data_IF_849528293924
#
_entry.id   IF_849528293924
#
_cell.length_a   1.000
_cell.length_b   1.000
_cell.length_c   1.000
_cell.angle_alpha   90.00
_cell.angle_beta   90.00
_cell.angle_gamma   90.00
#
_symmetry.space_group_name_H-M   'P 1'
#
loop_
_entity.id
_entity.type
_entity.pdbx_description
1 polymer ?
#
# COMPACT_ATOMS: atom_id res chain seq x y z
N UNK A 1 -16.94 8.69 -7.69
CA UNK A 1 -17.30 7.81 -6.35
C UNK A 1 -16.41 7.59 -5.34
N UNK A 2 -16.72 8.08 -4.27
CA UNK A 2 -16.34 7.79 -3.28
C UNK A 2 -15.68 6.61 -2.91
N UNK A 3 -14.96 5.96 -2.18
CA UNK A 3 -14.16 4.63 -1.68
C UNK A 3 -13.77 4.94 -0.69
N UNK A 4 -13.91 3.95 0.51
CA UNK A 4 -13.56 3.68 1.76
C UNK A 4 -12.62 2.87 2.05
N UNK A 5 -11.61 3.35 2.74
CA UNK A 5 -10.01 2.15 3.38
C UNK A 5 -10.84 1.84 5.15
N UNK A 6 -10.53 0.81 4.70
CA UNK A 6 -10.36 -0.01 6.04
C UNK A 6 -9.35 0.42 7.41
N UNK A 7 -9.31 0.69 8.46
CA UNK A 7 -8.43 1.01 9.33
C UNK A 7 -8.62 0.03 10.80
N UNK A 8 -7.73 -0.98 11.55
CA UNK A 8 -8.50 -2.03 12.21
C UNK A 8 -6.97 -2.17 13.23
N UNK A 9 -7.91 -2.81 14.05
CA UNK A 9 -6.55 -3.84 14.73
C UNK A 9 -6.22 -5.23 15.04
N UNK A 10 -5.24 -5.98 14.83
CA UNK A 10 -5.07 -7.36 15.22
C UNK A 10 -4.50 -7.68 15.77
N UNK A 11 -4.28 -8.44 16.86
CA UNK A 11 -2.53 -8.80 17.77
C UNK A 11 -1.67 -7.43 17.89
N UNK A 12 -2.37 -6.11 18.83
CA UNK A 12 -2.02 -4.92 18.81
C UNK A 12 -1.41 -4.29 17.66
N UNK A 13 -1.47 -4.65 16.15
CA UNK A 13 -0.73 -4.01 14.71
C UNK A 13 -1.94 -3.34 14.25
N UNK A 14 -1.88 -1.98 14.04
CA UNK A 14 -2.99 -1.12 13.38
C UNK A 14 -2.60 -1.14 12.09
N UNK A 15 -3.83 -1.81 10.98
CA UNK A 15 -3.40 -2.37 9.86
C UNK A 15 -4.38 -1.01 9.44
N UNK A 16 -3.94 -0.70 7.65
CA UNK A 16 -4.78 -0.01 7.15
C UNK A 16 -4.63 -0.55 5.93
N UNK A 17 -5.94 -0.29 5.29
CA UNK A 17 -6.07 -1.10 3.48
C UNK A 17 -6.84 0.06 3.21
N UNK A 18 -6.30 0.59 2.44
CA UNK A 18 -6.72 1.70 1.28
C UNK A 18 -7.80 1.44 0.67
N UNK A 19 -8.48 -0.10 -0.01
CA UNK A 19 -9.06 -0.32 -1.37
C UNK A 19 -8.73 0.54 -1.95
N UNK A 20 -9.16 0.46 -3.44
CA UNK A 20 -9.38 1.38 -4.50
C UNK A 20 -9.06 3.36 -3.98
N UNK A 21 -8.17 3.78 -4.04
CA UNK A 21 -7.86 5.21 -3.70
C UNK A 21 -6.80 6.11 -4.40
N UNK A 22 -7.35 7.22 -5.01
CA UNK A 22 -6.46 8.10 -5.75
C UNK A 22 -5.06 8.32 -4.93
N UNK A 23 -3.91 9.18 -5.29
CA UNK A 23 -2.69 9.02 -4.48
C UNK A 23 -3.49 10.50 -4.13
N UNK A 24 -4.13 10.37 -2.47
CA UNK A 24 -4.31 11.82 -1.87
C UNK A 24 -3.20 11.55 -0.87
N UNK A 25 -2.24 12.09 -0.45
CA UNK A 25 -1.87 11.71 0.47
C UNK A 25 -2.17 13.13 2.21
N UNK A 26 -2.37 14.29 1.63
CA UNK A 26 -3.35 15.44 2.29
C UNK A 26 -4.36 14.50 3.25
N UNK A 27 -5.37 13.28 2.57
CA UNK A 27 -6.55 13.14 3.20
C UNK A 27 -6.19 11.73 4.11
N UNK A 28 -4.82 11.13 3.17
CA UNK A 28 -4.51 9.33 4.29
C UNK A 28 -3.39 9.63 5.04
N UNK A 29 -2.47 10.72 4.94
CA UNK A 29 -1.75 10.94 5.87
C UNK A 29 -1.45 10.33 7.46
N UNK A 30 -2.49 10.85 8.33
CA UNK A 30 -3.15 10.32 9.72
C UNK A 30 -2.98 8.95 9.75
N UNK A 31 -3.75 8.49 8.88
CA UNK A 31 -3.93 6.87 8.74
C UNK A 31 -2.51 5.97 8.41
N UNK A 32 -1.84 6.79 7.37
CA UNK A 32 -0.70 6.38 6.93
C UNK A 32 0.71 6.58 8.19
N UNK A 33 0.53 7.39 9.14
CA UNK A 33 1.22 8.00 10.05
C UNK A 33 0.92 6.85 11.34
N UNK A 34 -0.50 6.72 11.83
CA UNK A 34 -0.90 6.07 12.51
C UNK A 34 -0.96 4.39 12.06
N UNK A 35 -0.90 3.96 11.19
CA UNK A 35 -0.45 2.70 10.75
C UNK A 35 0.85 1.83 11.32
N UNK A 36 0.39 0.72 11.61
CA UNK A 36 2.08 -0.21 11.57
C UNK A 36 2.03 -0.76 10.12
N UNK A 37 1.47 -1.28 9.19
CA UNK A 37 0.82 -2.21 8.25
C UNK A 37 -0.01 -1.43 7.46
N UNK A 38 0.37 -1.24 6.24
CA UNK A 38 -0.30 -0.47 4.73
C UNK A 38 -0.47 -1.43 3.86
N UNK A 39 -1.56 -1.89 3.37
CA UNK A 39 -1.84 -2.37 2.29
C UNK A 39 -2.58 -1.17 1.11
N UNK A 40 -2.07 -1.06 0.47
CA UNK A 40 -2.05 0.35 -0.25
C UNK A 40 -2.00 0.20 -1.98
N UNK A 41 -3.39 0.17 -2.06
CA UNK A 41 -3.71 0.59 -3.88
C UNK A 41 -2.66 1.10 -4.99
N UNK A 42 -2.56 0.44 -5.51
CA UNK A 42 -0.94 0.73 -6.69
C UNK A 42 -1.23 0.18 -8.45
N UNK A 43 -1.44 1.39 -8.99
CA UNK A 43 -1.44 1.38 -10.74
C UNK A 43 -0.33 1.18 -10.82
N UNK A 44 0.39 0.15 -12.10
CA UNK A 44 1.64 0.00 -12.49
C UNK A 44 1.42 -0.01 -13.88
N UNK A 45 0.60 0.70 -14.38
CA UNK A 45 -0.12 0.84 -15.73
C UNK A 45 1.42 2.26 -16.46
N UNK A 46 1.65 2.05 -17.57
CA UNK A 46 2.48 3.18 -18.23
C UNK A 46 1.67 4.56 -18.01
N UNK A 47 -0.06 4.77 -18.22
CA UNK A 47 -0.76 5.25 -18.00
C UNK A 47 -1.65 5.59 -16.75
N UNK A 48 -1.82 7.12 -16.84
CA UNK A 48 -2.04 7.31 -15.34
C UNK A 48 -3.63 7.39 -15.60
N UNK A 49 -4.42 6.42 -14.87
CA UNK A 49 -5.55 6.44 -15.05
C UNK A 49 -6.41 7.60 -14.24
N UNK A 50 -5.77 8.19 -13.12
CA UNK A 50 -6.27 8.95 -12.06
C UNK A 50 -7.40 8.91 -11.36
N UNK A 51 -7.74 7.76 -11.19
CA UNK A 51 -8.60 6.82 -10.38
C UNK A 51 -7.75 5.87 -9.25
N UNK A 52 -6.91 5.52 -9.67
CA UNK A 52 -5.53 4.90 -8.55
C UNK A 52 -4.36 5.65 -8.42
N UNK A 53 -3.89 5.38 -6.98
CA UNK A 53 -2.60 5.90 -6.85
C UNK A 53 -1.35 4.93 -7.97
N UNK A 54 -0.49 5.90 -7.73
CA UNK A 54 0.22 5.36 -9.20
C UNK A 54 1.37 5.15 -8.92
N UNK A 55 2.24 4.20 -9.02
CA UNK A 55 4.00 3.80 -8.54
C UNK A 55 4.79 4.93 -8.41
N UNK A 56 4.58 5.52 -9.41
CA UNK A 56 5.30 6.99 -9.50
C UNK A 56 5.23 7.95 -9.05
N UNK A 57 4.16 8.22 -8.04
CA UNK A 57 3.68 9.11 -7.06
C UNK A 57 4.03 8.51 -5.67
N UNK A 58 3.89 7.64 -5.56
CA UNK A 58 4.22 6.36 -4.26
C UNK A 58 5.11 6.07 -3.55
N UNK A 59 6.27 6.27 -5.03
CA UNK A 59 7.62 6.02 -4.64
C UNK A 59 8.42 7.88 -4.04
N UNK A 60 7.62 8.67 -4.13
CA UNK A 60 7.73 9.89 -3.60
C UNK A 60 7.85 10.37 -2.21
N UNK A 61 6.66 9.48 -1.46
CA UNK A 61 6.44 9.43 -0.07
C UNK A 61 7.57 9.11 1.02
N UNK A 62 7.40 9.92 1.91
CA UNK A 62 8.89 9.55 2.88
C UNK A 62 8.95 8.28 3.30
N UNK A 63 10.11 7.72 3.32
CA UNK A 63 10.44 6.15 3.63
C UNK A 63 10.18 5.74 4.66
N UNK A 64 9.82 6.65 6.07
CA UNK A 64 9.29 5.83 7.29
C UNK A 64 7.62 5.76 6.78
N UNK A 65 6.92 6.19 5.71
CA UNK A 65 6.02 5.39 5.28
C UNK A 65 5.71 4.32 4.20
N UNK A 66 6.44 4.84 3.76
CA UNK A 66 6.91 3.29 2.38
C UNK A 66 7.08 1.95 2.99
N UNK A 67 8.11 2.08 4.01
CA UNK A 67 8.55 0.71 4.32
C UNK A 67 7.39 0.06 5.05
N UNK A 68 6.60 0.60 6.06
CA UNK A 68 5.48 0.13 5.80
C UNK A 68 4.45 -0.44 4.91
N UNK A 69 4.18 -0.31 4.02
CA UNK A 69 3.56 -0.37 2.80
C UNK A 69 3.61 -1.95 2.18
N UNK A 70 2.80 -2.66 1.65
CA UNK A 70 2.35 -3.77 1.13
C UNK A 70 1.79 -3.34 -0.23
N UNK A 71 2.44 -3.38 -1.85
CA UNK A 71 1.42 -2.51 -2.81
C UNK A 71 0.41 -3.73 -3.66
N UNK A 72 -0.58 -3.48 -3.90
CA UNK A 72 -1.89 -4.46 -4.43
C UNK A 72 -2.45 -3.77 -5.31
N UNK A 73 -3.33 -4.79 -6.28
CA UNK A 73 -4.19 -3.90 -7.11
C UNK A 73 -2.78 -3.42 -8.48
N UNK A 74 -2.54 -4.03 -8.63
CA UNK A 74 -1.14 -3.58 -9.78
C UNK A 74 -1.46 -4.46 -11.30
N UNK A 75 -1.20 -3.73 -12.37
CA UNK A 75 -1.47 -3.92 -13.59
C UNK A 75 -0.26 -5.12 -14.23
N UNK A 76 -1.34 -5.96 -14.30
CA UNK A 76 -0.32 -7.59 -15.57
C UNK A 76 0.69 -6.86 -16.00
N UNK A 77 1.67 -7.52 -16.05
CA UNK A 77 3.00 -7.15 -16.98
C UNK A 77 4.48 -6.95 -15.74
N UNK A 78 5.22 -6.57 -16.62
CA UNK A 78 6.63 -6.08 -15.47
C UNK A 78 6.61 -5.46 -14.26
N UNK A 79 6.57 -6.06 -13.13
CA UNK A 79 6.80 -4.74 -12.34
C UNK A 79 8.14 -3.94 -12.06
N UNK A 80 8.20 -2.84 -11.16
CA UNK A 80 8.92 -2.59 -11.01
C UNK A 80 9.77 -3.24 -9.51
N UNK A 81 10.51 -2.16 -9.24
CA UNK A 81 11.29 -3.10 -7.92
C UNK A 81 10.73 -2.23 -6.34
N UNK A 82 9.90 -2.70 -5.86
CA UNK A 82 9.18 -2.25 -5.02
C UNK A 82 10.21 -2.22 -3.51
N UNK A 83 10.61 -3.00 -3.58
CA UNK A 83 11.64 -3.48 -2.56
C UNK A 83 12.83 -2.43 -2.72
N UNK A 84 13.60 -2.57 -3.53
CA UNK A 84 14.49 -1.26 -3.74
C UNK A 84 14.09 0.16 -3.45
N UNK A 85 13.12 0.84 -3.79
CA UNK A 85 12.27 1.57 -3.55
C UNK A 85 11.90 2.22 -2.48
N UNK A 86 11.77 1.21 -1.66
CA UNK A 86 11.46 1.52 -0.33
C UNK A 86 10.15 0.69 0.43
N UNK A 87 9.42 -0.12 -0.15
CA UNK A 87 8.24 -0.69 0.16
C UNK A 87 8.39 -2.27 0.75
N UNK A 88 7.39 -2.74 1.07
CA UNK A 88 7.60 -4.51 1.78
C UNK A 88 7.95 -5.31 0.11
N UNK A 89 7.00 -4.81 -0.54
CA UNK A 89 6.60 -5.53 -1.83
C UNK A 89 5.26 -5.81 -2.15
N UNK A 90 5.08 -6.43 -3.76
CA UNK A 90 4.03 -6.55 -4.31
C UNK A 90 3.32 -7.96 -3.01
N UNK A 91 1.71 -7.20 -3.49
CA UNK A 91 0.92 -8.62 -2.61
C UNK A 91 0.74 -9.82 -3.88
N UNK A 92 0.53 -10.86 -3.26
CA UNK A 92 0.68 -12.11 -4.46
C UNK A 92 -0.46 -12.73 -4.30
N UNK A 93 -0.86 -12.59 -5.04
CA UNK A 93 -2.00 -14.21 -5.44
C UNK A 93 -2.02 -15.02 -4.43
N UNK A 94 -2.98 -15.34 -3.15
CA UNK A 94 -2.85 -16.23 -2.22
C UNK A 94 -1.97 -16.30 -0.97
N UNK A 95 -1.17 -14.83 -1.17
CA UNK A 95 -0.43 -14.53 -0.30
C UNK A 95 -1.13 -14.27 1.34
N UNK A 96 -0.63 -15.01 2.18
CA UNK A 96 -1.16 -14.60 3.85
C UNK A 96 -0.51 -14.34 4.66
N UNK A 97 -0.64 -13.30 5.47
CA UNK A 97 -0.38 -12.45 6.39
C UNK A 97 -0.28 -12.90 8.21
N UNK A 98 0.49 -13.87 8.63
CA UNK A 98 0.05 -14.42 9.78
C UNK A 98 0.22 -12.93 10.38
N UNK A 99 -0.32 -12.19 11.67
CA UNK A 99 -0.22 -11.11 12.38
C UNK A 99 0.70 -11.92 13.72
N UNK A 100 0.27 -12.80 13.97
CA UNK A 100 1.31 -13.38 15.55
C UNK A 100 2.56 -14.02 14.72
N UNK A 101 3.28 -13.74 14.17
CA UNK A 101 4.08 -14.31 12.72
C UNK A 101 4.89 -13.43 11.92
N UNK A 102 5.68 -12.39 12.79
CA UNK A 102 6.36 -11.02 12.12
C UNK A 102 7.54 -11.51 10.79
N UNK A 103 7.67 -12.64 10.83
CA UNK A 103 8.45 -12.77 9.24
C UNK A 103 7.34 -13.40 8.11
N UNK A 104 5.93 -13.04 8.54
CA UNK A 104 5.54 -13.14 7.11
C UNK A 104 5.07 -11.82 6.74
N UNK A 105 5.09 -10.94 7.71
CA UNK A 105 5.24 -9.12 7.13
C UNK A 105 6.01 -8.26 6.56
#
# INVERSE_FOLDING_TARGET
>A
MPSFGLFFKVDDLKIFITTDTQFTPDHLMGYYEEADIIFQDCETSSMFSNVHAHYRDLITLNPDIKHKMWLYHYNPGPLPNAKKDGFQGFVKKGQCFDFTNKSTL
#
